data_IF_978856277995
#
_entry.id   IF_978856277995
#
_cell.length_a   1.000
_cell.length_b   1.000
_cell.length_c   1.000
_cell.angle_alpha   90.00
_cell.angle_beta   90.00
_cell.angle_gamma   90.00
#
_symmetry.space_group_name_H-M   'P 1'
#
loop_
_entity.id
_entity.type
_entity.pdbx_description
1 polymer ?
#
# COMPACT_ATOMS: atom_id res chain seq x y z
N UNK A 1 7.96 -14.40 48.02
CA UNK A 1 7.05 -15.33 47.05
C UNK A 1 7.10 -14.51 45.95
N UNK A 2 7.44 -13.39 44.81
CA UNK A 2 6.86 -13.14 43.83
C UNK A 2 6.99 -13.34 42.45
N UNK A 3 6.42 -14.11 41.54
CA UNK A 3 6.23 -14.38 40.56
C UNK A 3 6.36 -13.32 39.48
N UNK A 4 7.34 -13.17 39.07
CA UNK A 4 7.54 -12.33 37.72
C UNK A 4 6.63 -13.35 36.38
N UNK A 5 5.97 -12.54 36.05
CA UNK A 5 5.30 -12.86 35.03
C UNK A 5 6.17 -13.18 33.51
N UNK A 6 6.12 -13.76 32.41
CA UNK A 6 7.54 -13.97 31.64
C UNK A 6 6.73 -13.39 30.37
N UNK A 7 7.61 -12.65 29.82
CA UNK A 7 7.76 -11.35 28.84
C UNK A 7 6.74 -11.81 27.43
N UNK A 8 5.54 -11.73 27.69
CA UNK A 8 4.40 -11.95 25.90
C UNK A 8 5.44 -12.15 24.96
N UNK A 9 5.70 -13.48 24.39
CA UNK A 9 6.18 -13.79 23.44
C UNK A 9 5.86 -12.93 22.28
N UNK A 10 6.74 -11.76 21.52
CA UNK A 10 6.57 -11.15 20.02
C UNK A 10 6.69 -12.49 19.06
N UNK A 11 5.45 -12.43 18.84
CA UNK A 11 5.03 -13.17 17.58
C UNK A 11 5.88 -12.83 16.75
N UNK A 12 7.01 -13.22 16.33
CA UNK A 12 8.17 -13.07 15.51
C UNK A 12 7.63 -13.89 13.57
N UNK A 13 6.50 -12.36 13.26
CA UNK A 13 5.53 -13.14 12.09
C UNK A 13 7.03 -13.22 11.09
N UNK A 14 7.44 -14.64 10.40
CA UNK A 14 7.89 -15.05 9.35
C UNK A 14 7.94 -13.61 8.49
N UNK A 15 9.67 -13.08 8.19
CA UNK A 15 9.66 -12.37 7.78
C UNK A 15 9.58 -12.35 5.92
N UNK A 16 7.94 -11.70 5.98
CA UNK A 16 7.51 -11.86 4.85
C UNK A 16 8.16 -10.98 3.79
N UNK A 17 9.48 -11.63 3.06
CA UNK A 17 10.28 -10.71 2.25
C UNK A 17 9.59 -9.91 0.91
N UNK A 18 10.20 -9.13 0.52
CA UNK A 18 9.24 -8.41 -0.65
C UNK A 18 10.31 -7.25 -0.82
N UNK A 19 9.58 -6.69 -2.06
CA UNK A 19 10.48 -4.69 -2.42
C UNK A 19 9.38 -3.79 -2.51
N UNK A 20 10.27 -3.06 -2.11
CA UNK A 20 9.77 -1.36 -2.46
C UNK A 20 9.94 -1.16 -3.44
N UNK A 21 8.76 -0.64 -4.45
CA UNK A 21 8.77 0.28 -5.71
C UNK A 21 7.88 0.98 -5.64
N UNK A 22 8.63 1.97 -7.16
CA UNK A 22 7.21 3.15 -7.64
C UNK A 22 6.03 2.40 -8.20
N UNK A 23 4.93 2.67 -7.74
CA UNK A 23 3.38 2.34 -8.36
C UNK A 23 3.39 2.72 -9.60
N UNK A 24 3.25 1.74 -10.41
CA UNK A 24 2.30 2.03 -12.19
C UNK A 24 1.07 1.94 -12.20
N UNK A 25 0.89 1.95 -13.46
CA UNK A 25 -0.40 2.27 -13.94
C UNK A 25 -1.14 1.05 -13.66
N UNK A 26 -0.47 0.19 -13.77
CA UNK A 26 -0.85 -1.61 -14.23
C UNK A 26 -1.16 -1.98 -12.65
N UNK A 27 -0.50 -1.51 -11.31
CA UNK A 27 -0.99 -1.52 -10.14
C UNK A 27 -2.01 -0.78 -9.34
N UNK A 28 -2.76 -0.24 -10.49
CA UNK A 28 -4.12 0.62 -9.75
C UNK A 28 -5.19 -0.14 -8.86
N UNK A 29 -5.51 -1.26 -10.03
CA UNK A 29 -6.83 -2.24 -9.60
C UNK A 29 -6.65 -2.88 -8.01
N UNK A 30 -5.59 -3.33 -7.89
CA UNK A 30 -5.15 -3.79 -6.64
C UNK A 30 -4.81 -2.76 -5.67
N UNK A 31 -4.18 -1.45 -5.83
CA UNK A 31 -4.17 -0.82 -4.43
C UNK A 31 -5.45 -0.15 -4.44
N UNK A 32 -6.54 -0.12 -5.40
CA UNK A 32 -7.74 0.63 -5.35
C UNK A 32 -8.39 -0.70 -4.19
N UNK A 33 -8.52 -1.96 -4.78
CA UNK A 33 -8.94 -3.12 -3.72
C UNK A 33 -8.26 -3.05 -2.44
N UNK A 34 -7.46 -2.69 -2.53
CA UNK A 34 -6.13 -2.87 -0.60
C UNK A 34 -6.89 -1.58 -0.34
N UNK A 35 -7.12 -0.20 -0.85
CA UNK A 35 -7.77 1.32 -0.56
C UNK A 35 -9.30 0.36 0.58
N UNK A 36 -10.29 0.06 -0.02
CA UNK A 36 -11.47 -0.55 0.11
C UNK A 36 -10.98 -1.30 1.54
N UNK A 37 -10.23 -2.51 1.47
CA UNK A 37 -9.54 -3.43 2.65
C UNK A 37 -9.60 -2.41 4.00
N UNK A 38 -8.49 -1.63 3.55
CA UNK A 38 -8.11 -1.21 4.70
C UNK A 38 -9.14 -0.14 5.59
N UNK A 39 -9.71 1.09 4.57
CA UNK A 39 -10.14 2.21 5.08
C UNK A 39 -12.26 1.76 5.39
N UNK A 40 -12.89 0.87 4.34
CA UNK A 40 -14.02 0.51 4.09
C UNK A 40 -14.33 -1.00 4.28
N UNK A 41 -12.94 -1.72 5.31
CA UNK A 41 -13.54 -3.41 5.51
C UNK A 41 -13.99 -4.01 4.45
N UNK A 42 -14.04 -3.76 3.04
CA UNK A 42 -14.50 -4.53 1.93
C UNK A 42 -13.58 -4.82 1.09
N UNK A 43 -12.77 -6.27 0.79
CA UNK A 43 -12.34 -6.76 0.17
C UNK A 43 -12.65 -7.35 -0.57
N UNK A 44 -13.11 -6.61 -2.15
CA UNK A 44 -13.81 -6.58 -3.44
C UNK A 44 -12.72 -5.44 -4.32
N UNK A 45 -12.85 -6.33 -5.73
CA UNK A 45 -12.67 -4.78 -6.64
C UNK A 45 -13.15 -3.76 -6.27
N UNK A 46 -12.03 -2.84 -6.57
CA UNK A 46 -12.94 -1.19 -6.63
C UNK A 46 -13.75 -0.90 -8.24
N UNK A 47 -14.78 -0.07 -8.06
CA UNK A 47 -15.54 0.41 -9.39
C UNK A 47 -14.24 1.32 -9.71
N UNK A 48 -14.83 1.16 -10.88
CA UNK A 48 -13.68 2.03 -11.97
C UNK A 48 -13.44 3.63 -11.43
N UNK A 49 -14.69 4.03 -10.74
CA UNK A 49 -14.45 5.84 -10.49
C UNK A 49 -13.47 6.01 -9.67
N UNK A 50 -13.30 4.91 -8.07
CA UNK A 50 -12.21 4.60 -8.09
C UNK A 50 -11.03 4.44 -7.98
N UNK A 51 -11.11 3.56 -8.96
CA UNK A 51 -9.95 3.27 -9.78
C UNK A 51 -9.14 4.63 -10.65
N UNK A 52 -10.04 5.21 -11.08
CA UNK A 52 -9.67 6.00 -11.97
C UNK A 52 -9.33 7.58 -11.26
N UNK A 53 -9.95 8.01 -9.68
CA UNK A 53 -9.98 8.92 -9.11
C UNK A 53 -7.91 8.62 -8.47
N UNK A 54 -7.79 7.41 -7.86
CA UNK A 54 -6.39 6.96 -7.21
C UNK A 54 -5.36 7.05 -8.54
N UNK A 55 -5.62 6.94 -9.63
CA UNK A 55 -4.67 7.06 -10.88
C UNK A 55 -4.53 8.34 -10.93
N UNK A 56 -5.53 8.87 -11.34
CA UNK A 56 -4.94 10.52 -11.37
C UNK A 56 -4.53 11.28 -10.30
N UNK A 57 -4.67 11.18 -8.86
CA UNK A 57 -4.15 11.72 -8.18
C UNK A 57 -2.99 10.82 -7.70
N UNK A 58 -2.08 9.75 -8.03
CA UNK A 58 -0.65 9.40 -7.70
C UNK A 58 -0.20 9.49 -9.49
N UNK A 59 -0.31 9.42 -10.44
CA UNK A 59 -0.11 9.50 -11.27
C UNK A 59 -0.09 10.47 -12.65
N UNK A 60 -1.50 11.60 -11.85
CA UNK A 60 -1.41 12.71 -12.91
C UNK A 60 -0.98 13.71 -12.87
N UNK A 61 -0.54 14.42 -11.82
CA UNK A 61 0.19 15.46 -11.18
C UNK A 61 1.24 15.81 -12.42
N UNK A 62 1.50 16.94 -12.75
CA UNK A 62 2.04 17.66 -13.70
C UNK A 62 3.39 17.54 -13.29
N UNK A 63 4.03 17.41 -11.67
CA UNK A 63 4.89 17.46 -10.61
C UNK A 63 5.11 16.12 -10.53
N UNK A 64 4.87 15.27 -11.17
CA UNK A 64 4.78 13.59 -10.65
C UNK A 64 6.43 13.31 -11.40
N UNK A 65 6.86 12.33 -10.64
CA UNK A 65 8.47 11.98 -10.65
C UNK A 65 7.92 10.45 -10.10
N UNK A 66 8.63 9.49 -11.20
CA UNK A 66 8.44 8.17 -10.86
C UNK A 66 8.55 7.86 -9.38
N UNK A 67 10.29 8.44 -8.94
CA UNK A 67 10.98 7.45 -8.29
C UNK A 67 10.88 8.38 -6.84
N UNK A 68 9.97 9.62 -6.85
CA UNK A 68 9.81 10.32 -6.11
C UNK A 68 8.52 10.07 -5.54
N UNK A 69 7.44 9.59 -6.45
CA UNK A 69 6.00 9.29 -6.07
C UNK A 69 5.06 8.58 -5.46
N UNK A 70 4.46 7.70 -5.43
CA UNK A 70 3.24 6.56 -4.77
C UNK A 70 4.59 5.72 -4.86
N UNK A 71 4.73 4.83 -3.56
CA UNK A 71 5.31 3.41 -3.59
C UNK A 71 4.71 2.55 -3.07
N UNK A 72 4.55 1.19 -3.92
CA UNK A 72 3.82 0.04 -2.94
C UNK A 72 5.54 -1.20 -2.15
N UNK A 73 4.69 -1.77 -1.61
CA UNK A 73 5.51 -2.56 -1.05
C UNK A 73 4.75 -4.04 -1.92
N UNK A 74 5.53 -4.37 -2.50
CA UNK A 74 4.90 -6.16 -3.15
C UNK A 74 5.70 -7.28 -2.77
N UNK A 75 4.99 -8.07 -2.01
CA UNK A 75 5.83 -9.22 -1.02
C UNK A 75 5.79 -10.53 -2.56
N UNK A 76 6.69 -11.27 -2.48
CA UNK A 76 7.37 -11.98 -2.83
C UNK A 76 6.39 -12.83 -3.89
N UNK A 77 5.14 -13.13 -3.25
CA UNK A 77 3.80 -13.59 -4.00
C UNK A 77 3.36 -12.80 -4.89
N UNK A 78 3.73 -11.74 -5.33
CA UNK A 78 3.28 -10.60 -6.47
C UNK A 78 1.80 -9.98 -5.60
N UNK A 79 1.75 -10.03 -4.41
CA UNK A 79 0.59 -9.16 -4.00
C UNK A 79 1.00 -8.07 -3.30
N UNK A 80 0.14 -6.90 -3.72
CA UNK A 80 0.44 -5.38 -3.04
C UNK A 80 -0.11 -5.49 -1.60
N UNK A 81 1.01 -5.55 -0.57
CA UNK A 81 0.41 -5.32 0.79
C UNK A 81 0.83 -3.95 1.52
N UNK A 82 1.20 -3.05 1.17
CA UNK A 82 0.79 -1.70 1.49
C UNK A 82 1.31 -0.91 0.27
N UNK A 83 0.72 0.69 0.64
CA UNK A 83 0.66 1.47 -0.85
C UNK A 83 1.01 2.81 -0.12
N UNK A 84 2.28 3.52 -0.05
CA UNK A 84 2.10 4.43 0.36
C UNK A 84 1.75 5.52 -0.58
N UNK A 85 0.87 6.45 -0.51
CA UNK A 85 0.22 7.43 -2.34
C UNK A 85 0.47 8.87 -1.41
N UNK A 86 1.36 9.18 -2.33
CA UNK A 86 2.48 10.82 -2.44
C UNK A 86 1.43 11.58 -3.74
N UNK A 87 0.69 12.64 -3.53
CA UNK A 87 0.48 13.95 -4.32
C UNK A 87 1.21 14.96 -4.55
N UNK A 88 2.17 15.01 -5.77
CA UNK A 88 3.36 16.10 -5.54
C UNK A 88 2.77 17.56 -5.47
N UNK A 89 3.12 18.32 -5.00
CA UNK A 89 2.21 19.66 -4.78
C UNK A 89 3.57 20.64 -5.13
N UNK A 90 3.19 21.87 -6.03
CA UNK A 90 3.98 22.95 -6.21
C UNK A 90 3.29 24.00 -5.04
N UNK A 91 4.46 25.07 -4.20
CA UNK A 91 3.87 26.03 -3.40
C UNK A 91 4.42 26.93 -3.87
#
# INVERSE_FOLDING_TARGET
MSLLEPPTAVHTRPSRKGTVRPMTGADVPEVARLFLKVFRGADRPADQELQHYLCTLALASPSHDEMLGTQIYEQQDGRIRSALLAVPMRF
#
